data_IF_540354797764
#
_entry.id   IF_540354797764
#
_cell.length_a   1.000
_cell.length_b   1.000
_cell.length_c   1.000
_cell.angle_alpha   90.00
_cell.angle_beta   90.00
_cell.angle_gamma   90.00
#
_symmetry.space_group_name_H-M   'P 1'
#
loop_
_entity.id
_entity.type
_entity.pdbx_description
1 polymer ?
#
# COMPACT_ATOMS: atom_id res chain seq x y z
N UNK A 1 10.79 57.31 -35.56
CA UNK A 1 10.70 56.60 -36.23
C UNK A 1 11.00 55.31 -36.90
N UNK A 2 10.64 54.36 -36.47
CA UNK A 2 11.34 52.69 -36.73
C UNK A 2 12.92 52.92 -36.10
N UNK A 3 13.20 51.91 -35.19
CA UNK A 3 12.90 50.55 -35.18
C UNK A 3 14.03 49.26 -36.54
N UNK A 4 15.14 48.84 -35.87
CA UNK A 4 15.95 47.82 -36.57
C UNK A 4 16.33 47.07 -35.19
N UNK A 5 16.66 46.08 -35.16
CA UNK A 5 16.55 44.69 -35.59
C UNK A 5 17.79 44.71 -36.88
N UNK A 6 18.02 43.68 -36.75
CA UNK A 6 18.79 42.07 -35.82
C UNK A 6 19.75 41.57 -36.37
N UNK A 7 20.78 40.19 -35.81
CA UNK A 7 20.57 39.92 -34.43
C UNK A 7 21.91 38.78 -34.14
N UNK A 8 22.36 38.65 -32.94
CA UNK A 8 23.60 37.70 -33.20
C UNK A 8 23.42 36.17 -32.56
N UNK A 9 24.00 35.64 -33.41
CA UNK A 9 24.03 34.13 -33.72
C UNK A 9 24.58 33.33 -32.52
N UNK A 10 24.17 32.50 -32.41
CA UNK A 10 24.18 31.46 -31.56
C UNK A 10 24.76 30.40 -31.70
N UNK A 11 25.87 29.80 -31.44
CA UNK A 11 26.32 28.42 -31.83
C UNK A 11 25.38 27.10 -31.78
N UNK A 12 25.03 25.58 -32.94
CA UNK A 12 24.91 24.39 -32.90
C UNK A 12 24.72 23.48 -31.33
N UNK A 13 23.36 22.99 -30.86
CA UNK A 13 23.57 22.31 -30.04
C UNK A 13 24.11 21.06 -30.62
N UNK A 14 25.15 20.11 -29.55
CA UNK A 14 25.53 19.02 -30.09
C UNK A 14 24.43 18.13 -29.76
N UNK A 15 23.16 17.34 -31.23
CA UNK A 15 22.41 16.54 -30.16
C UNK A 15 23.53 15.38 -30.23
N UNK A 16 23.51 14.33 -28.69
CA UNK A 16 23.82 13.91 -28.63
C UNK A 16 22.91 12.34 -28.81
N UNK A 17 24.08 11.75 -30.16
CA UNK A 17 22.83 10.53 -30.52
C UNK A 17 22.30 9.05 -29.63
N UNK A 18 21.28 9.47 -29.39
CA UNK A 18 20.60 8.41 -28.37
C UNK A 18 20.69 6.62 -28.74
N UNK A 19 21.63 6.27 -28.90
CA UNK A 19 21.69 5.02 -29.09
C UNK A 19 20.68 3.72 -28.95
N UNK A 20 20.05 3.37 -29.79
CA UNK A 20 18.73 2.57 -29.27
C UNK A 20 18.64 1.81 -28.13
N UNK A 21 17.74 1.99 -27.00
CA UNK A 21 17.81 1.19 -26.03
C UNK A 21 17.39 -0.22 -26.24
N UNK A 22 18.24 -0.62 -26.30
CA UNK A 22 18.13 -2.39 -25.52
C UNK A 22 17.05 -2.52 -24.68
N UNK A 23 15.60 -3.00 -24.97
CA UNK A 23 14.78 -3.01 -24.33
C UNK A 23 14.93 -5.13 -23.79
N UNK A 24 15.72 -5.32 -24.26
CA UNK A 24 15.93 -7.13 -24.11
C UNK A 24 17.04 -7.35 -22.92
N UNK A 25 16.98 -8.53 -22.57
CA UNK A 25 18.55 -8.40 -21.48
C UNK A 25 19.52 -8.62 -21.83
N UNK A 26 20.71 -7.76 -21.44
CA UNK A 26 22.02 -7.92 -21.79
C UNK A 26 22.69 -7.95 -20.60
N UNK A 27 24.08 -8.53 -21.26
CA UNK A 27 25.03 -8.91 -20.19
C UNK A 27 26.26 -8.42 -20.41
N UNK A 28 26.26 -7.84 -18.54
CA UNK A 28 27.56 -6.81 -18.90
C UNK A 28 28.50 -7.13 -17.86
N UNK A 29 29.99 -6.48 -18.04
CA UNK A 29 30.90 -7.23 -16.96
C UNK A 29 31.65 -6.30 -15.98
N UNK A 30 31.41 -5.59 -14.74
CA UNK A 30 32.02 -4.32 -14.11
C UNK A 30 33.69 -5.41 -13.45
N UNK A 31 34.34 -4.87 -13.68
CA UNK A 31 35.73 -5.00 -13.15
C UNK A 31 35.50 -3.88 -11.73
N UNK A 32 36.23 -4.10 -10.63
CA UNK A 32 35.86 -3.85 -9.50
C UNK A 32 36.89 -2.48 -9.07
N UNK A 33 36.94 -1.79 -8.92
CA UNK A 33 37.81 -0.50 -8.26
C UNK A 33 37.82 -0.34 -7.04
N UNK A 34 38.89 0.59 -6.82
CA UNK A 34 38.97 1.23 -4.97
C UNK A 34 37.54 1.52 -4.45
N UNK A 35 37.06 2.13 -5.61
CA UNK A 35 35.48 2.56 -4.57
C UNK A 35 34.71 0.74 -4.57
N UNK A 36 35.62 0.08 -5.30
CA UNK A 36 33.94 -0.80 -5.49
C UNK A 36 33.74 -1.51 -6.99
N UNK A 37 32.40 -1.88 -7.04
CA UNK A 37 31.73 -1.91 -8.62
C UNK A 37 31.04 -0.41 -9.09
N UNK A 38 30.89 0.53 -8.51
CA UNK A 38 30.19 1.75 -8.80
C UNK A 38 28.78 2.29 -8.48
N UNK A 39 28.07 1.48 -7.99
CA UNK A 39 26.89 1.10 -8.26
C UNK A 39 26.08 0.52 -6.85
N UNK A 40 24.84 0.92 -6.68
CA UNK A 40 23.59 0.66 -5.76
C UNK A 40 22.60 0.14 -5.65
N UNK A 41 22.56 -1.68 -5.01
CA UNK A 41 21.24 -2.27 -5.65
C UNK A 41 20.25 -1.94 -4.15
N UNK A 42 18.85 -1.65 -4.95
CA UNK A 42 18.08 -1.91 -4.36
C UNK A 42 16.55 -3.15 -4.45
N UNK A 43 15.57 -3.77 -3.81
CA UNK A 43 14.57 -5.00 -4.22
C UNK A 43 14.25 -5.05 -2.87
N UNK A 44 13.38 -6.08 -2.97
CA UNK A 44 12.81 -6.80 -1.85
C UNK A 44 13.57 -7.93 -1.07
N UNK A 45 12.42 -7.86 -0.32
CA UNK A 45 13.77 -8.78 1.41
C UNK A 45 12.86 -9.74 1.72
N UNK A 46 11.74 -9.92 1.18
CA UNK A 46 10.89 -11.55 0.72
C UNK A 46 11.57 -11.91 -0.28
N UNK A 47 11.23 -13.46 -0.62
CA UNK A 47 11.28 -14.69 -1.46
C UNK A 47 10.26 -14.56 -2.25
N UNK A 48 10.17 -14.51 -3.34
CA UNK A 48 8.82 -15.02 -4.55
C UNK A 48 8.30 -13.61 -4.08
N UNK A 49 6.96 -13.24 -4.91
CA UNK A 49 6.25 -12.50 -5.06
C UNK A 49 5.22 -12.54 -6.02
N UNK A 50 4.29 -10.80 -6.80
CA UNK A 50 3.38 -11.04 -7.96
C UNK A 50 4.39 -11.16 -8.78
N UNK A 51 4.14 -11.51 -9.97
CA UNK A 51 4.89 -11.47 -11.51
C UNK A 51 4.59 -9.66 -11.63
N UNK A 52 5.67 -8.95 -12.14
CA UNK A 52 5.78 -7.59 -12.55
C UNK A 52 6.31 -7.66 -14.39
N UNK A 53 5.18 -6.77 -14.75
CA UNK A 53 5.52 -6.16 -15.97
C UNK A 53 7.04 -5.84 -16.47
N UNK A 54 7.37 -6.02 -17.27
CA UNK A 54 8.87 -5.34 -17.79
C UNK A 54 9.56 -5.02 -19.06
N UNK A 55 8.75 -4.06 -19.99
CA UNK A 55 8.77 -4.22 -21.12
C UNK A 55 7.68 -5.10 -22.01
N UNK A 56 6.48 -5.19 -21.33
CA UNK A 56 5.49 -6.37 -22.00
C UNK A 56 5.94 -7.59 -21.51
N UNK A 57 6.71 -8.50 -20.78
CA UNK A 57 6.76 -9.44 -20.59
C UNK A 57 6.79 -9.89 -18.95
N UNK A 58 6.37 -10.88 -18.17
CA UNK A 58 6.51 -11.24 -17.05
C UNK A 58 7.30 -12.01 -16.09
N UNK A 59 7.92 -11.08 -15.21
CA UNK A 59 9.11 -11.56 -14.58
C UNK A 59 8.90 -11.51 -13.10
N UNK A 60 9.36 -12.50 -12.39
CA UNK A 60 8.88 -12.55 -10.49
C UNK A 60 10.33 -11.44 -10.71
N UNK A 61 9.84 -11.06 -9.07
CA UNK A 61 10.28 -9.37 -8.82
C UNK A 61 11.61 -9.56 -8.84
N UNK A 62 12.36 -8.96 -9.14
CA UNK A 62 13.54 -8.49 -9.49
C UNK A 62 14.65 -7.48 -8.50
N UNK A 63 15.23 -7.47 -8.14
CA UNK A 63 16.29 -6.41 -7.52
C UNK A 63 16.46 -5.27 -8.60
N UNK A 64 17.18 -4.34 -8.26
CA UNK A 64 17.43 -2.98 -9.21
C UNK A 64 18.71 -1.93 -8.95
N UNK A 65 19.02 -1.44 -9.86
CA UNK A 65 20.40 -0.29 -9.90
C UNK A 65 19.39 0.98 -9.32
N UNK A 66 19.48 1.37 -7.69
CA UNK A 66 19.17 2.36 -7.70
C UNK A 66 19.81 3.80 -7.84
N UNK A 67 21.56 3.35 -7.99
CA UNK A 67 22.29 4.71 -8.04
C UNK A 67 23.43 3.88 -8.67
N UNK A 68 23.98 4.94 -9.74
CA UNK A 68 25.47 4.73 -10.57
C UNK A 68 26.45 5.57 -9.77
N UNK A 69 27.44 5.09 -9.88
CA UNK A 69 29.15 6.36 -9.41
C UNK A 69 28.84 7.10 -10.75
N UNK A 70 29.41 8.15 -11.36
CA UNK A 70 29.46 8.85 -12.44
C UNK A 70 30.89 8.77 -12.62
N UNK A 71 31.11 7.95 -13.81
CA UNK A 71 32.51 7.78 -14.50
C UNK A 71 33.46 7.01 -13.32
N UNK A 72 32.18 6.14 -12.82
CA UNK A 72 32.31 4.84 -11.84
C UNK A 72 32.71 3.58 -12.85
N UNK A 73 33.05 2.28 -12.42
CA UNK A 73 33.19 1.35 -13.59
C UNK A 73 31.82 0.55 -13.62
N UNK A 74 30.68 1.06 -13.16
CA UNK A 74 29.48 0.43 -13.28
C UNK A 74 28.95 0.94 -14.64
N UNK A 75 29.52 2.39 -14.90
CA UNK A 75 29.27 3.51 -15.68
C UNK A 75 29.74 3.02 -16.78
N UNK A 76 31.20 2.96 -16.99
CA UNK A 76 31.79 2.56 -17.92
C UNK A 76 31.54 0.98 -18.50
N UNK A 77 31.32 -0.12 -17.53
CA UNK A 77 30.37 -1.08 -18.23
C UNK A 77 29.01 -1.05 -18.62
N UNK A 78 28.21 -0.22 -18.91
CA UNK A 78 26.96 -0.22 -19.06
C UNK A 78 25.82 -0.09 -18.55
N UNK A 79 26.41 -0.28 -16.67
CA UNK A 79 25.03 0.28 -16.21
C UNK A 79 24.49 1.36 -16.21
N UNK A 80 22.95 1.27 -16.03
CA UNK A 80 22.42 2.28 -16.09
C UNK A 80 21.33 2.88 -14.79
N UNK A 81 21.46 3.44 -14.16
CA UNK A 81 19.96 3.75 -12.76
C UNK A 81 18.72 2.98 -13.31
N UNK A 82 18.21 2.36 -12.68
CA UNK A 82 16.66 1.44 -13.23
C UNK A 82 16.93 0.43 -13.70
N UNK A 83 18.03 -0.44 -14.28
CA UNK A 83 17.99 -1.81 -14.62
C UNK A 83 17.87 -2.54 -13.70
N UNK A 84 17.26 -3.51 -14.26
CA UNK A 84 16.94 -4.57 -13.34
C UNK A 84 17.78 -6.30 -13.34
N UNK A 85 17.83 -6.41 -12.53
CA UNK A 85 18.90 -7.82 -12.17
C UNK A 85 18.34 -8.67 -12.35
N UNK A 86 18.53 -9.62 -13.78
CA UNK A 86 17.63 -10.76 -13.93
C UNK A 86 18.94 -12.11 -13.14
N UNK A 87 20.49 -11.85 -13.39
CA UNK A 87 21.36 -12.69 -13.32
C UNK A 87 22.46 -12.25 -12.78
N UNK A 88 23.08 -13.00 -11.36
CA UNK A 88 24.29 -12.22 -10.86
C UNK A 88 25.48 -13.50 -11.42
N UNK A 89 26.68 -13.63 -12.30
CA UNK A 89 27.16 -14.44 -12.04
C UNK A 89 26.84 -15.64 -13.14
N UNK A 90 25.55 -15.41 -13.66
CA UNK A 90 25.21 -16.72 -14.31
C UNK A 90 24.18 -17.51 -13.32
N UNK A 91 23.59 -17.22 -12.39
CA UNK A 91 22.79 -17.52 -11.60
C UNK A 91 21.74 -16.30 -11.59
N UNK A 92 20.80 -17.43 -11.83
CA UNK A 92 18.99 -16.17 -11.76
C UNK A 92 18.76 -15.89 -10.82
N UNK A 93 18.41 -14.84 -10.25
CA UNK A 93 17.68 -14.22 -9.06
C UNK A 93 16.61 -13.87 -9.41
N UNK A 94 15.90 -14.17 -10.36
CA UNK A 94 14.32 -14.01 -10.44
C UNK A 94 13.59 -14.34 -8.62
N UNK A 95 12.89 -13.58 -8.42
CA UNK A 95 11.95 -13.34 -7.02
C UNK A 95 13.12 -13.85 -5.59
N UNK A 96 14.57 -13.55 -6.14
CA UNK A 96 15.31 -13.16 -4.80
C UNK A 96 15.40 -12.30 -4.37
N UNK A 97 15.54 -12.27 -2.41
CA UNK A 97 15.56 -11.27 -1.60
C UNK A 97 16.66 -10.73 -1.55
N UNK A 98 17.03 -9.44 -1.50
CA UNK A 98 18.77 -8.48 -1.43
C UNK A 98 18.94 -8.59 -0.66
N UNK A 99 19.37 -9.58 0.29
CA UNK A 99 20.47 -10.58 0.76
C UNK A 99 20.75 -11.37 -0.08
N UNK A 100 20.31 -12.23 -0.68
CA UNK A 100 20.95 -13.35 -1.85
C UNK A 100 21.72 -12.60 -3.02
N UNK A 101 21.23 -11.53 -3.40
CA UNK A 101 21.51 -11.25 -4.74
C UNK A 101 22.94 -9.83 -4.48
N UNK A 102 22.93 -9.53 -3.26
CA UNK A 102 24.35 -9.00 -2.69
C UNK A 102 25.35 -10.28 -2.34
N UNK A 103 25.05 -11.15 -1.61
CA UNK A 103 26.27 -12.30 -1.24
C UNK A 103 26.31 -13.07 -2.56
N UNK A 104 25.59 -12.91 -3.72
CA UNK A 104 25.92 -12.75 -4.77
C UNK A 104 26.83 -12.49 -5.70
N UNK A 105 26.90 -11.03 -4.98
CA UNK A 105 27.53 -10.04 -5.84
C UNK A 105 28.93 -10.29 -5.21
N UNK A 106 29.14 -9.95 -3.72
CA UNK A 106 30.35 -10.59 -2.95
C UNK A 106 30.93 -11.33 -3.30
N UNK A 107 30.65 -12.74 -3.61
CA UNK A 107 30.95 -14.01 -3.55
C UNK A 107 31.85 -13.74 -5.09
N UNK A 108 31.86 -13.02 -5.94
CA UNK A 108 32.25 -13.36 -7.28
C UNK A 108 33.29 -12.16 -7.41
N UNK A 109 34.40 -12.28 -6.08
CA UNK A 109 35.77 -11.47 -5.86
C UNK A 109 35.25 -9.89 -6.82
N UNK A 110 36.72 -10.06 -7.64
CA UNK A 110 36.89 -8.33 -8.42
C UNK A 110 36.01 -8.25 -9.42
N UNK A 111 35.38 -9.61 -10.37
CA UNK A 111 34.96 -9.13 -11.62
C UNK A 111 33.12 -9.54 -11.09
N UNK A 112 32.54 -9.17 -11.64
CA UNK A 112 31.50 -9.27 -11.59
C UNK A 112 30.20 -9.06 -13.02
N UNK A 113 29.74 -10.44 -13.61
CA UNK A 113 29.03 -10.58 -14.17
C UNK A 113 27.50 -9.99 -14.14
N UNK A 114 26.58 -9.36 -15.08
CA UNK A 114 25.23 -9.06 -14.60
C UNK A 114 24.30 -9.29 -16.01
N UNK A 115 23.54 -9.87 -15.57
CA UNK A 115 22.23 -9.93 -17.08
C UNK A 115 21.26 -9.09 -16.15
N UNK A 116 20.72 -7.90 -17.01
CA UNK A 116 20.07 -6.71 -16.80
C UNK A 116 19.01 -6.69 -18.03
N UNK A 117 17.95 -5.85 -17.37
CA UNK A 117 16.56 -5.44 -18.18
C UNK A 117 17.02 -4.26 -18.14
N UNK A 118 16.95 -2.90 -19.05
CA UNK A 118 16.54 -1.65 -18.64
C UNK A 118 15.33 -1.17 -18.79
N UNK A 119 14.74 -0.17 -18.08
CA UNK A 119 13.61 0.57 -18.07
C UNK A 119 13.75 1.59 -18.74
N UNK A 120 12.61 2.38 -18.92
CA UNK A 120 12.61 3.72 -19.65
C UNK A 120 12.96 4.94 -18.20
N UNK A 121 13.30 5.37 -18.83
CA UNK A 121 14.18 6.93 -17.69
C UNK A 121 12.27 7.42 -16.73
N UNK A 122 11.60 7.28 -17.18
CA UNK A 122 10.20 8.00 -16.66
C UNK A 122 10.34 6.72 -15.76
N UNK A 123 10.53 5.44 -15.39
CA UNK A 123 10.33 4.42 -14.46
C UNK A 123 11.72 4.06 -13.69
N UNK A 124 12.69 4.20 -14.31
CA UNK A 124 14.03 4.87 -13.20
C UNK A 124 13.67 6.05 -12.22
N UNK A 125 13.17 6.97 -13.09
CA UNK A 125 12.68 8.53 -12.22
C UNK A 125 11.73 7.80 -10.93
N UNK A 126 10.80 6.83 -11.29
CA UNK A 126 9.80 6.84 -9.92
C UNK A 126 10.54 5.73 -9.23
N UNK A 127 12.05 5.34 -8.86
CA UNK A 127 12.88 4.48 -7.91
C UNK A 127 13.69 6.02 -7.17
N UNK A 128 13.41 6.93 -7.37
CA UNK A 128 13.94 8.03 -6.68
C UNK A 128 13.55 7.91 -4.87
N UNK A 129 14.86 7.34 -4.53
CA UNK A 129 14.97 7.45 -3.04
C UNK A 129 14.72 8.41 -2.16
N UNK A 130 13.39 8.70 -1.59
CA UNK A 130 13.01 9.72 -0.09
C UNK A 130 14.20 9.14 0.38
N UNK A 131 14.96 9.67 1.30
CA UNK A 131 15.98 9.13 2.21
C UNK A 131 15.15 9.09 3.69
N UNK A 132 14.91 7.89 3.72
CA UNK A 132 15.22 7.45 5.25
C UNK A 132 15.04 5.83 5.32
N UNK A 133 15.78 5.41 6.44
CA UNK A 133 16.18 3.89 6.45
C UNK A 133 15.00 2.96 7.69
N UNK A 134 13.97 2.51 6.71
CA UNK A 134 13.66 1.22 7.25
C UNK A 134 12.77 0.02 6.32
N UNK A 135 12.72 -0.93 6.35
CA UNK A 135 12.73 -1.79 5.38
C UNK A 135 11.06 -2.17 4.76
N UNK A 136 10.50 -1.17 4.89
CA UNK A 136 9.16 -0.98 4.11
C UNK A 136 8.96 -1.30 2.97
N UNK A 137 8.34 -2.07 2.74
CA UNK A 137 7.98 -2.56 1.16
C UNK A 137 7.24 -1.29 0.69
N UNK A 138 7.67 -0.84 -0.34
CA UNK A 138 7.07 0.79 -1.02
C UNK A 138 5.71 0.91 -1.21
N UNK A 139 4.72 0.92 -0.02
CA UNK A 139 3.50 0.44 -0.72
C UNK A 139 2.89 1.95 -1.51
N UNK A 140 2.16 1.65 -2.69
CA UNK A 140 1.30 2.49 -3.85
C UNK A 140 0.41 3.13 -2.81
N UNK A 141 0.28 4.03 -2.47
CA UNK A 141 -0.70 5.29 -2.20
C UNK A 141 -1.26 6.24 -3.47
N UNK A 142 -0.90 5.89 -4.62
CA UNK A 142 -1.52 6.32 -6.05
C UNK A 142 -2.59 5.85 -6.08
N UNK A 143 -3.31 4.39 -6.04
CA UNK A 143 -4.70 4.06 -6.45
C UNK A 143 -5.35 4.76 -5.40
N UNK A 144 -6.36 5.52 -6.03
CA UNK A 144 -7.31 6.44 -5.41
C UNK A 144 -8.50 5.93 -5.57
N UNK A 145 -9.73 5.84 -4.65
CA UNK A 145 -10.99 5.52 -5.20
C UNK A 145 -11.99 6.05 -4.39
N UNK A 146 -12.97 6.23 -4.80
CA UNK A 146 -14.18 7.10 -4.20
C UNK A 146 -14.82 6.55 -3.39
N UNK A 147 -14.85 5.67 -2.30
CA UNK A 147 -15.85 4.95 -1.68
C UNK A 147 -16.61 5.94 -0.62
N UNK A 148 -17.85 5.45 -0.96
CA UNK A 148 -19.18 6.25 -0.14
C UNK A 148 -18.98 5.77 1.01
N UNK A 149 -18.13 6.39 2.31
CA UNK A 149 -18.45 6.08 3.15
C UNK A 149 -18.69 7.53 3.97
N UNK A 150 -19.87 6.91 5.11
CA UNK A 150 -20.06 8.23 6.03
C UNK A 150 -20.61 7.80 7.30
N UNK A 151 -20.46 8.92 8.24
CA UNK A 151 -20.64 8.80 9.64
C UNK A 151 -21.91 9.88 9.68
N UNK A 152 -23.40 9.65 9.54
CA UNK A 152 -24.12 10.51 9.24
C UNK A 152 -25.03 10.93 11.27
N UNK A 153 -24.55 9.99 12.06
CA UNK A 153 -25.21 10.01 13.01
C UNK A 153 -24.33 9.75 14.19
N UNK A 154 -24.87 10.07 15.66
CA UNK A 154 -24.07 9.37 16.79
C UNK A 154 -25.31 9.10 17.99
N UNK A 155 -24.91 7.78 18.41
CA UNK A 155 -25.26 7.35 20.00
C UNK A 155 -24.70 7.48 21.24
N UNK A 156 -25.61 7.43 21.79
CA UNK A 156 -24.89 7.35 23.76
C UNK A 156 -25.71 6.09 24.03
N UNK A 157 -24.49 5.13 24.24
CA UNK A 157 -24.47 4.35 24.86
C UNK A 157 -24.43 4.38 26.18
N UNK A 158 -25.34 3.65 27.07
CA UNK A 158 -25.19 3.50 28.47
C UNK A 158 -25.20 1.70 28.99
N UNK A 159 -23.91 1.85 29.75
CA UNK A 159 -23.87 -0.02 30.56
C UNK A 159 -23.15 0.34 31.47
N UNK A 160 -23.81 -0.13 32.97
CA UNK A 160 -23.00 -0.47 34.13
C UNK A 160 -22.60 0.13 34.36
N UNK A 161 -23.18 1.78 34.41
CA UNK A 161 -22.56 2.97 35.23
C UNK A 161 -21.13 3.71 33.82
N UNK A 162 -20.62 3.65 33.07
CA UNK A 162 -19.99 3.94 31.94
C UNK A 162 -21.36 4.68 30.82
N UNK A 163 -21.19 5.95 30.29
CA UNK A 163 -21.89 6.41 29.22
C UNK A 163 -21.22 7.28 28.24
N UNK A 164 -21.04 6.55 27.08
CA UNK A 164 -19.90 6.71 25.83
C UNK A 164 -21.01 7.33 24.44
N UNK A 165 -20.14 7.97 23.73
CA UNK A 165 -20.87 8.08 22.70
C UNK A 165 -20.01 7.43 21.52
N UNK A 166 -20.93 6.58 20.51
CA UNK A 166 -20.34 5.87 19.56
C UNK A 166 -20.68 7.06 18.34
N UNK A 167 -20.32 6.14 17.18
CA UNK A 167 -20.47 6.91 15.64
C UNK A 167 -20.84 5.91 15.04
N UNK A 168 -21.64 6.10 14.00
CA UNK A 168 -22.54 4.59 13.10
C UNK A 168 -21.63 5.26 11.94
N UNK A 169 -20.76 3.86 11.78
CA UNK A 169 -20.09 4.21 10.10
C UNK A 169 -21.31 3.13 9.05
N UNK A 170 -21.10 4.29 7.86
CA UNK A 170 -21.75 3.51 7.35
C UNK A 170 -21.28 3.29 5.72
N UNK A 171 -21.26 2.88 4.73
CA UNK A 171 -20.73 2.87 3.52
C UNK A 171 -21.84 2.33 2.09
N UNK A 172 -22.32 3.38 1.49
CA UNK A 172 -22.90 3.10 -0.05
C UNK A 172 -24.59 3.28 0.69
N UNK A 173 -24.56 3.40 2.08
CA UNK A 173 -25.90 3.86 2.76
C UNK A 173 -26.43 2.64 3.72
N UNK A 174 -25.12 1.78 3.75
CA UNK A 174 -25.07 0.18 4.38
C UNK A 174 -24.58 0.71 5.73
N UNK A 175 -25.53 0.52 7.04
CA UNK A 175 -24.44 0.03 8.01
C UNK A 175 -23.39 -0.52 8.63
N UNK A 176 -22.15 -0.27 8.75
CA UNK A 176 -21.17 -0.95 8.61
C UNK A 176 -20.86 -1.80 10.31
N UNK A 177 -20.74 -0.83 11.24
CA UNK A 177 -19.81 -0.92 12.43
C UNK A 177 -20.75 0.36 13.00
N UNK A 178 -20.26 0.17 14.66
CA UNK A 178 -20.38 1.51 15.34
C UNK A 178 -19.30 1.57 16.39
N UNK A 179 -18.70 2.73 16.18
CA UNK A 179 -17.58 2.53 16.64
C UNK A 179 -17.34 3.94 18.03
N UNK A 180 -16.74 3.53 19.42
CA UNK A 180 -16.53 5.26 20.30
C UNK A 180 -15.07 5.80 19.93
N UNK A 181 -15.09 6.89 20.14
CA UNK A 181 -13.42 7.87 19.49
C UNK A 181 -12.06 7.49 20.19
N UNK A 182 -12.26 6.54 21.23
CA UNK A 182 -10.99 6.14 21.66
C UNK A 182 -10.48 4.36 20.52
N UNK A 183 -11.48 4.26 20.07
CA UNK A 183 -11.22 3.26 18.71
C UNK A 183 -10.59 3.97 17.62
N UNK A 184 -11.34 4.86 17.32
CA UNK A 184 -10.63 5.46 15.83
C UNK A 184 -9.33 5.91 16.05
N UNK A 185 -9.45 6.55 17.64
CA UNK A 185 -7.33 6.60 18.46
C UNK A 185 -6.53 5.58 17.92
N UNK A 186 -7.33 3.91 18.30
CA UNK A 186 -6.06 2.85 18.35
C UNK A 186 -6.23 2.71 16.83
N UNK A 187 -7.08 2.43 15.82
CA UNK A 187 -6.79 2.72 14.35
C UNK A 187 -6.14 3.49 14.14
N UNK A 188 -6.14 4.60 14.24
CA UNK A 188 -5.05 6.10 14.01
C UNK A 188 -3.37 5.73 14.00
N UNK A 189 -3.24 4.74 15.22
CA UNK A 189 -2.08 4.63 15.81
C UNK A 189 -1.52 2.81 15.04
N UNK A 190 -2.30 1.98 14.67
CA UNK A 190 -1.80 1.12 14.61
C UNK A 190 -2.03 0.91 12.83
N UNK A 191 -2.73 1.85 12.54
CA UNK A 191 -2.53 2.60 10.55
C UNK A 191 -1.15 2.92 10.60
N UNK A 192 -0.64 3.92 11.36
CA UNK A 192 1.06 4.68 11.75
C UNK A 192 1.84 3.94 11.51
N UNK A 193 2.04 2.73 12.37
CA UNK A 193 2.50 1.86 12.68
C UNK A 193 2.53 0.77 11.21
N UNK A 194 1.52 0.76 10.42
CA UNK A 194 1.60 -0.01 9.37
C UNK A 194 1.81 0.37 8.11
N UNK A 195 2.12 1.81 8.11
CA UNK A 195 1.83 2.63 7.01
C UNK A 195 2.58 3.85 7.62
N UNK A 196 4.10 3.82 7.81
CA UNK A 196 4.64 4.51 8.60
C UNK A 196 5.03 6.11 7.67
N UNK A 197 5.12 5.82 6.26
CA UNK A 197 5.43 6.61 5.26
C UNK A 197 4.25 7.56 5.02
N UNK A 198 2.93 6.87 5.32
CA UNK A 198 1.47 7.50 4.83
C UNK A 198 1.52 8.51 5.60
N UNK A 199 1.01 9.69 4.59
CA UNK A 199 0.70 10.72 5.30
C UNK A 199 -0.73 11.41 5.57
N UNK A 200 -0.64 10.53 7.00
CA UNK A 200 -2.08 10.44 7.60
C UNK A 200 -2.49 12.49 7.74
N UNK A 201 -3.78 11.76 7.86
CA UNK A 201 -4.68 13.37 7.96
C UNK A 201 -5.01 13.52 9.90
N UNK A 202 -4.77 14.40 9.86
CA UNK A 202 -5.31 14.94 11.29
C UNK A 202 -6.52 14.48 11.97
N UNK A 203 -6.64 13.40 12.74
CA UNK A 203 -7.83 12.63 13.91
C UNK A 203 -8.26 14.20 14.62
N UNK A 204 -9.27 14.08 15.10
CA UNK A 204 -10.03 15.14 15.51
C UNK A 204 -9.47 14.67 17.72
N UNK A 205 -8.89 15.84 17.56
CA UNK A 205 -8.38 15.90 19.05
C UNK A 205 -9.13 15.31 20.19
N UNK A 206 -8.45 14.54 21.46
CA UNK A 206 -8.83 14.63 22.72
C UNK A 206 -9.17 15.46 23.56
N UNK A 207 -10.37 15.18 23.98
CA UNK A 207 -10.52 16.84 25.31
C UNK A 207 -10.95 15.90 26.16
N UNK A 208 -10.59 16.85 26.94
CA UNK A 208 -9.93 16.23 29.02
C UNK A 208 -11.58 16.51 29.44
N UNK A 209 -12.43 17.08 29.14
CA UNK A 209 -13.63 16.90 29.82
C UNK A 209 -14.65 16.34 28.49
N UNK A 210 -15.83 16.21 29.21
CA UNK A 210 -17.23 15.98 28.44
C UNK A 210 -17.63 17.13 27.51
N UNK A 211 -17.88 16.31 26.11
CA UNK A 211 -18.22 17.30 25.25
C UNK A 211 -19.71 17.53 25.18
N UNK A 212 -19.92 18.59 24.26
CA UNK A 212 -21.47 19.27 23.92
C UNK A 212 -21.81 18.82 23.12
N UNK A 213 -23.23 18.66 22.51
CA UNK A 213 -23.75 17.86 21.30
C UNK A 213 -22.89 18.54 19.79
N UNK A 214 -23.03 20.11 19.93
CA UNK A 214 -22.09 20.95 19.51
C UNK A 214 -20.32 20.15 18.59
N UNK A 215 -20.07 19.76 20.00
CA UNK A 215 -18.14 19.53 19.91
C UNK A 215 -18.50 17.96 19.09
N UNK A 216 -19.66 17.05 19.99
CA UNK A 216 -19.90 15.79 19.36
C UNK A 216 -20.04 15.55 18.07
N UNK A 217 -20.83 16.31 16.94
CA UNK A 217 -21.29 16.74 15.71
C UNK A 217 -20.35 17.09 15.24
N UNK A 218 -19.42 17.98 15.52
CA UNK A 218 -18.47 18.75 14.94
C UNK A 218 -16.85 17.52 15.14
N UNK A 219 -16.93 16.53 15.99
CA UNK A 219 -16.09 15.49 16.00
C UNK A 219 -16.61 14.51 15.08
N UNK A 220 -17.52 14.41 14.88
CA UNK A 220 -18.48 13.19 13.90
C UNK A 220 -17.90 13.51 12.62
N UNK A 221 -17.90 14.87 12.20
CA UNK A 221 -17.95 15.54 10.74
C UNK A 221 -15.93 15.48 10.85
N UNK A 222 -15.36 15.62 11.65
CA UNK A 222 -13.87 15.41 11.62
C UNK A 222 -13.61 13.86 11.70
N UNK A 223 -14.44 12.74 12.30
CA UNK A 223 -14.27 11.06 11.74
C UNK A 223 -14.66 11.11 10.59
N UNK A 224 -15.56 11.46 10.35
CA UNK A 224 -16.18 10.96 8.95
C UNK A 224 -15.16 11.90 7.77
N UNK A 225 -14.79 12.80 7.77
CA UNK A 225 -13.49 13.48 7.15
C UNK A 225 -12.11 12.60 7.08
N UNK A 226 -12.04 11.98 8.23
CA UNK A 226 -10.70 11.19 8.25
C UNK A 226 -10.95 9.56 7.83
N UNK A 227 -12.18 9.37 7.59
CA UNK A 227 -12.21 7.91 6.86
C UNK A 227 -12.45 8.20 5.14
N UNK A 228 -13.16 9.58 5.09
CA UNK A 228 -13.13 9.69 3.46
C UNK A 228 -11.49 9.91 3.07
N UNK A 229 -11.11 10.17 3.67
CA UNK A 229 -9.04 10.35 3.08
C UNK A 229 -8.37 9.13 3.92
N UNK A 230 -8.72 8.61 4.48
CA UNK A 230 -7.83 7.34 5.05
C UNK A 230 -9.00 6.16 3.78
N UNK A 231 -9.74 6.08 3.76
CA UNK A 231 -10.42 4.76 2.97
C UNK A 231 -10.34 5.30 1.57
N UNK A 232 -10.25 6.50 1.04
CA UNK A 232 -9.39 6.68 -0.46
C UNK A 232 -8.34 6.09 -0.91
N UNK A 233 -7.49 5.75 -0.26
CA UNK A 233 -6.55 4.86 -0.84
C UNK A 233 -6.75 3.64 -0.45
N UNK A 234 -6.49 3.23 -1.53
CA UNK A 234 -6.97 1.61 -1.52
C UNK A 234 -6.41 0.44 -0.67
N UNK A 235 -4.72 0.75 -1.26
CA UNK A 235 -4.14 -0.21 -0.48
C UNK A 235 -4.23 0.01 1.19
N UNK A 236 -5.02 1.21 2.12
CA UNK A 236 -5.02 1.08 3.57
C UNK A 236 -6.46 0.75 3.69
N UNK A 237 -7.52 1.31 2.87
CA UNK A 237 -8.77 0.82 2.77
C UNK A 237 -9.00 -1.03 2.40
N UNK A 238 -8.49 -1.90 1.58
CA UNK A 238 -8.35 -2.70 1.62
C UNK A 238 -7.25 -3.96 3.03
N UNK A 239 -6.90 -3.15 3.77
CA UNK A 239 -5.87 -3.67 4.91
C UNK A 239 -6.33 -4.25 6.11
N UNK A 240 -5.93 -5.09 6.58
CA UNK A 240 -6.79 -5.87 7.78
C UNK A 240 -7.00 -4.94 8.62
N UNK A 241 -6.33 -4.24 9.19
CA UNK A 241 -6.43 -3.59 10.59
C UNK A 241 -7.45 -2.37 9.76
N UNK A 242 -7.65 -1.82 8.70
CA UNK A 242 -9.06 -1.25 8.71
C UNK A 242 -10.27 -2.24 8.13
N UNK A 243 -10.16 -3.48 7.57
CA UNK A 243 -11.19 -4.19 7.85
C UNK A 243 -12.22 -4.85 8.96
N UNK A 244 -10.93 -4.61 9.54
CA UNK A 244 -11.23 -5.35 11.32
C UNK A 244 -12.11 -4.25 12.09
N UNK A 245 -11.37 -2.56 11.87
CA UNK A 245 -12.56 -1.81 12.44
C UNK A 245 -13.54 -1.53 11.53
N UNK A 246 -13.79 -1.76 10.24
CA UNK A 246 -14.84 -1.11 9.45
C UNK A 246 -16.16 -2.94 9.67
N UNK A 247 -15.76 -3.79 9.91
CA UNK A 247 -16.89 -5.28 10.74
C UNK A 247 -16.74 -5.52 11.80
N UNK A 248 -18.12 -5.41 11.97
CA UNK A 248 -17.75 -5.91 13.50
C UNK A 248 -17.39 -7.15 13.97
N UNK A 249 -15.95 -7.40 13.81
CA UNK A 249 -14.71 -8.80 13.90
C UNK A 249 -15.53 -9.89 15.59
N UNK A 250 -14.98 -8.89 16.46
CA UNK A 250 -15.52 -9.24 17.46
C UNK A 250 -16.00 -8.15 18.53
N UNK A 251 -17.71 -8.52 18.77
CA UNK A 251 -18.45 -8.20 20.00
C UNK A 251 -17.91 -9.13 20.96
N UNK A 252 -16.89 -9.14 21.64
CA UNK A 252 -16.50 -9.52 23.09
C UNK A 252 -17.66 -9.58 23.86
N UNK A 253 -18.46 -8.67 23.64
CA UNK A 253 -19.67 -8.10 24.52
C UNK A 253 -21.30 -7.83 23.89
N UNK A 254 -20.81 -8.55 22.66
CA UNK A 254 -22.43 -9.18 22.03
C UNK A 254 -23.06 -7.38 21.35
N UNK A 255 -22.96 -7.45 20.29
CA UNK A 255 -23.09 -6.63 19.42
C UNK A 255 -24.30 -5.95 18.07
N UNK A 256 -23.59 -6.92 17.13
CA UNK A 256 -24.19 -7.58 16.01
C UNK A 256 -25.59 -7.80 16.17
N UNK A 257 -26.53 -7.34 16.42
CA UNK A 257 -27.65 -7.79 17.05
C UNK A 257 -28.58 -7.41 15.80
N UNK A 258 -27.97 -7.38 14.38
CA UNK A 258 -28.59 -7.31 13.43
C UNK A 258 -29.30 -8.66 13.35
N UNK A 259 -30.67 -8.78 13.28
CA UNK A 259 -30.94 -9.77 12.63
C UNK A 259 -31.23 -10.16 11.19
N UNK A 260 -30.83 -11.38 10.50
CA UNK A 260 -31.33 -11.10 9.54
C UNK A 260 -32.30 -12.49 9.44
N UNK A 261 -33.29 -12.96 8.68
CA UNK A 261 -34.09 -13.22 8.07
C UNK A 261 -33.65 -14.56 7.21
N UNK A 262 -32.97 -15.70 7.17
CA UNK A 262 -32.72 -16.57 6.72
C UNK A 262 -34.04 -17.59 6.08
N UNK A 263 -33.96 -17.98 4.85
CA UNK A 263 -34.42 -18.82 4.32
C UNK A 263 -33.90 -20.35 4.31
N UNK A 264 -34.53 -21.13 5.21
CA UNK A 264 -34.27 -22.57 5.27
C UNK A 264 -35.16 -23.52 4.37
N UNK A 265 -34.30 -24.34 3.36
CA UNK A 265 -34.93 -25.48 2.86
C UNK A 265 -34.93 -26.80 3.43
N UNK A 266 -36.64 -27.35 3.47
CA UNK A 266 -36.84 -28.53 4.81
C UNK A 266 -36.69 -29.78 3.69
N UNK A 267 -36.46 -30.85 4.41
CA UNK A 267 -36.64 -31.95 3.23
C UNK A 267 -37.53 -32.76 2.80
N UNK A 268 -38.65 -32.40 3.13
CA UNK A 268 -40.34 -32.16 2.46
C UNK A 268 -40.60 -31.27 0.76
N UNK A 269 -39.08 -30.46 1.57
CA UNK A 269 -39.09 -28.98 -0.12
C UNK A 269 -39.85 -27.96 0.60
N UNK A 270 -40.69 -28.04 1.59
CA UNK A 270 -40.99 -26.43 2.07
C UNK A 270 -39.85 -25.56 2.60
N UNK A 271 -40.19 -24.38 3.12
CA UNK A 271 -39.27 -23.27 3.08
C UNK A 271 -39.72 -22.27 4.02
N UNK A 272 -39.15 -22.49 5.01
CA UNK A 272 -39.18 -21.58 6.58
C UNK A 272 -38.01 -20.47 6.19
N UNK A 273 -38.55 -19.54 7.40
CA UNK A 273 -37.95 -18.08 7.34
C UNK A 273 -37.35 -18.16 9.08
N UNK A 274 -36.25 -18.08 9.59
CA UNK A 274 -35.49 -17.97 10.89
C UNK A 274 -35.16 -16.70 10.29
N UNK A 275 -35.15 -15.95 11.89
CA UNK A 275 -34.97 -14.88 12.26
C UNK A 275 -33.50 -14.84 13.02
N UNK A 276 -32.42 -14.54 12.58
CA UNK A 276 -30.97 -14.91 13.37
C UNK A 276 -29.98 -13.98 12.98
N UNK A 277 -28.89 -13.99 14.30
CA UNK A 277 -28.32 -12.81 14.33
C UNK A 277 -27.03 -13.15 13.43
N UNK A 278 -26.60 -11.42 12.79
CA UNK A 278 -25.97 -12.28 11.72
C UNK A 278 -24.32 -13.38 11.94
N UNK A 279 -24.04 -13.55 13.15
CA UNK A 279 -23.06 -13.84 14.05
C UNK A 279 -23.50 -15.54 14.52
N UNK A 280 -24.94 -15.57 14.30
CA UNK A 280 -25.17 -16.96 15.22
C UNK A 280 -24.89 -18.18 14.17
N UNK A 281 -24.06 -19.30 14.94
CA UNK A 281 -23.16 -20.32 14.82
C UNK A 281 -24.47 -21.27 14.25
N UNK A 282 -23.96 -22.46 13.53
CA UNK A 282 -24.76 -23.38 12.58
C UNK A 282 -25.85 -23.82 13.99
N UNK A 283 -25.24 -24.19 14.94
CA UNK A 283 -26.12 -24.86 15.95
C UNK A 283 -26.94 -23.81 16.13
N UNK A 284 -27.03 -22.60 16.45
CA UNK A 284 -27.87 -21.41 16.87
C UNK A 284 -29.15 -21.51 15.72
N UNK A 285 -28.23 -21.37 14.32
CA UNK A 285 -29.78 -21.55 13.23
C UNK A 285 -30.29 -22.86 13.72
N UNK A 286 -29.60 -23.99 13.38
CA UNK A 286 -29.90 -25.05 13.52
C UNK A 286 -31.81 -25.23 15.24
N UNK A 287 -31.32 -24.73 15.98
CA UNK A 287 -31.70 -24.60 17.12
C UNK A 287 -33.50 -24.03 17.03
N UNK A 288 -33.03 -22.75 16.07
CA UNK A 288 -34.24 -21.48 15.73
C UNK A 288 -34.92 -21.93 13.99
N UNK A 289 -34.62 -23.12 13.66
CA UNK A 289 -35.41 -24.17 12.72
C UNK A 289 -35.82 -24.78 13.59
N UNK A 290 -35.74 -25.41 14.49
CA UNK A 290 -36.60 -26.69 15.47
C UNK A 290 -37.35 -25.90 16.08
N UNK A 291 -37.28 -24.80 16.22
CA UNK A 291 -38.27 -24.05 17.20
C UNK A 291 -40.14 -23.42 16.44
N UNK A 292 -40.10 -24.16 14.86
CA UNK A 292 -40.69 -23.34 14.07
C UNK A 292 -41.88 -24.67 13.38
#
# INVERSE_FOLDING_TARGET
>A
KMADSDSERSPPNDEKIIAPVHLGPRVVTICKTETGFGFNVRGQVSEGGPLKSINGELYAPLQHVSAVLEGGAAEEAGIRRGDRILEVNGVNVEGATHKQVVDLIKSGGDKLTLTVISVTAQEAERLEPSDDSSGVSYVDYSEKRSLPISIPDYNYIERANDKFVVYNIYMAGRHLCSRRYREFSVLHLNLKKEFPDFAFPKLPGKWPFSLSDQQLDSRRRGLEQYLEKVCAVRVIAESDTMQDFLTDMDDEHGGSASLVDIKVLLPDRTTIVVKVRKNSSTEEVYQAVVEK
#
